data_IF_132770837310
#
_entry.id   IF_132770837310
#
_cell.length_a   1.000
_cell.length_b   1.000
_cell.length_c   1.000
_cell.angle_alpha   90.00
_cell.angle_beta   90.00
_cell.angle_gamma   90.00
#
_symmetry.space_group_name_H-M   'P 1'
#
loop_
_entity.id
_entity.type
_entity.pdbx_description
1 polymer ?
#
# COMPACT_ATOMS: atom_id res chain seq x y z
N UNK A 1 -15.79 -11.78 14.52
CA UNK A 1 -14.92 -10.21 13.93
C UNK A 1 -13.48 -10.38 14.60
N UNK A 2 -12.33 -10.88 14.09
CA UNK A 2 -11.47 -10.39 14.11
C UNK A 2 -10.65 -9.26 13.90
N UNK A 3 -11.14 -7.94 15.35
CA UNK A 3 -10.51 -7.35 15.31
C UNK A 3 -9.41 -6.75 14.32
N UNK A 4 -9.28 -5.50 13.64
CA UNK A 4 -8.15 -5.34 13.19
C UNK A 4 -6.97 -4.48 14.14
N UNK A 5 -7.01 -4.74 15.18
CA UNK A 5 -6.18 -4.61 16.50
C UNK A 5 -5.21 -5.66 16.73
N UNK A 6 -5.76 -6.81 15.98
CA UNK A 6 -5.34 -7.92 16.24
C UNK A 6 -4.09 -8.25 14.84
N UNK A 7 -4.30 -7.53 14.08
CA UNK A 7 -3.93 -7.87 12.51
C UNK A 7 -2.53 -8.02 12.69
N UNK A 8 -1.58 -8.85 12.60
CA UNK A 8 -0.12 -9.39 12.88
C UNK A 8 0.83 -8.67 11.45
N UNK A 9 0.18 -8.55 10.81
CA UNK A 9 1.04 -8.26 10.08
C UNK A 9 1.81 -6.48 9.92
N UNK A 10 1.14 -6.00 10.69
CA UNK A 10 1.60 -4.86 11.21
C UNK A 10 2.93 -4.82 11.84
N UNK A 11 3.83 -3.71 11.24
CA UNK A 11 5.28 -3.59 11.71
C UNK A 11 5.74 -2.56 11.72
N UNK A 12 6.28 -2.63 13.08
CA UNK A 12 7.25 -1.46 13.64
C UNK A 12 8.63 -1.48 12.99
N UNK A 13 9.40 -0.38 12.42
CA UNK A 13 10.49 -0.55 11.63
C UNK A 13 11.30 0.44 12.47
N UNK A 14 12.65 -0.32 12.62
CA UNK A 14 13.67 0.51 13.74
C UNK A 14 14.92 0.52 12.72
N UNK A 15 15.60 1.82 12.69
CA UNK A 15 16.92 1.65 12.38
C UNK A 15 17.87 2.38 13.34
N UNK A 16 18.88 1.64 13.11
CA UNK A 16 19.73 1.74 14.69
C UNK A 16 19.59 1.89 15.75
N UNK A 17 18.30 0.53 15.90
CA UNK A 17 17.56 0.49 17.33
C UNK A 17 17.19 1.52 18.07
N UNK A 18 16.30 2.42 17.25
CA UNK A 18 15.62 3.42 17.27
C UNK A 18 14.63 3.14 16.61
N UNK A 19 12.72 3.47 17.20
CA UNK A 19 11.57 3.16 16.35
C UNK A 19 11.57 4.49 15.08
N UNK A 20 11.39 4.05 14.18
CA UNK A 20 11.77 4.86 13.05
C UNK A 20 9.90 5.63 12.63
N UNK A 21 9.63 4.02 12.98
CA UNK A 21 7.87 4.50 11.83
C UNK A 21 7.44 3.16 11.89
N UNK A 22 6.68 3.11 10.79
CA UNK A 22 5.44 2.28 11.05
C UNK A 22 5.83 1.45 9.40
N UNK A 23 5.41 -0.14 9.05
CA UNK A 23 5.34 -0.77 7.93
C UNK A 23 4.39 -1.33 8.21
N UNK A 24 4.09 -2.53 6.51
CA UNK A 24 3.01 -3.48 7.03
C UNK A 24 3.79 -4.58 5.98
N UNK A 25 3.53 -5.63 6.66
CA UNK A 25 4.21 -6.88 5.55
C UNK A 25 2.67 -7.16 4.45
N UNK A 26 3.30 -7.23 2.96
CA UNK A 26 2.48 -7.42 1.87
C UNK A 26 2.58 -8.64 1.06
N UNK A 27 4.00 -9.65 1.59
CA UNK A 27 3.88 -10.41 1.02
C UNK A 27 4.93 -11.14 2.01
N UNK A 28 5.15 -12.84 1.98
CA UNK A 28 6.03 -13.65 2.76
C UNK A 28 7.27 -12.94 3.81
N UNK A 29 8.03 -12.23 2.68
CA UNK A 29 9.10 -11.26 2.92
C UNK A 29 9.31 -9.90 2.84
N UNK A 30 7.93 -9.26 2.47
CA UNK A 30 8.10 -8.42 1.40
C UNK A 30 7.21 -7.02 3.07
N UNK A 31 7.94 -5.77 3.21
CA UNK A 31 7.42 -4.85 4.28
C UNK A 31 7.39 -3.52 3.28
N UNK A 32 5.72 -3.14 3.78
CA UNK A 32 5.84 -1.52 2.69
C UNK A 32 6.20 -0.63 4.04
N UNK A 33 6.83 0.56 3.75
CA UNK A 33 7.53 2.15 4.30
C UNK A 33 7.28 2.67 3.75
N UNK A 34 7.36 3.87 4.55
CA UNK A 34 8.34 5.20 3.96
C UNK A 34 9.17 5.05 3.61
N UNK A 35 9.98 5.81 2.49
CA UNK A 35 11.38 6.49 2.49
C UNK A 35 12.10 6.96 2.99
N UNK A 36 11.16 7.93 3.84
CA UNK A 36 12.20 8.59 5.00
C UNK A 36 12.17 7.95 6.34
N UNK A 37 10.84 7.02 6.59
CA UNK A 37 11.21 6.54 7.86
C UNK A 37 12.73 5.40 7.38
N UNK A 38 13.15 5.22 6.74
CA UNK A 38 14.49 4.31 6.38
C UNK A 38 16.14 5.33 5.60
N UNK A 39 15.70 6.60 6.41
CA UNK A 39 16.58 7.48 5.05
C UNK A 39 18.16 6.92 6.20
N UNK A 40 18.40 6.99 7.49
CA UNK A 40 19.21 6.66 7.98
C UNK A 40 19.60 4.95 7.58
N UNK A 41 18.51 4.05 7.03
CA UNK A 41 19.05 2.91 6.77
C UNK A 41 20.54 2.68 5.97
N UNK A 42 20.71 3.22 4.78
CA UNK A 42 21.95 2.71 4.63
C UNK A 42 23.21 3.18 5.19
N UNK A 43 22.80 3.52 6.62
CA UNK A 43 24.11 3.79 7.75
C UNK A 43 23.81 2.64 8.58
N UNK A 44 22.95 2.62 9.28
CA UNK A 44 22.46 1.78 10.02
C UNK A 44 21.59 0.64 9.99
N UNK A 45 21.56 -0.41 10.74
CA UNK A 45 20.68 -1.65 10.93
C UNK A 45 19.28 -1.12 10.63
N UNK A 46 18.56 -2.03 9.63
CA UNK A 46 17.14 -2.05 10.10
C UNK A 46 16.49 -2.97 10.24
N UNK A 47 15.81 -2.68 11.29
CA UNK A 47 14.76 -3.84 11.56
C UNK A 47 13.59 -3.77 12.34
N UNK A 48 12.57 -4.54 12.07
CA UNK A 48 11.40 -5.09 11.61
C UNK A 48 11.00 -5.79 12.92
N UNK A 49 9.86 -5.12 13.88
CA UNK A 49 9.22 -5.78 14.57
C UNK A 49 7.58 -5.83 14.16
N UNK A 50 7.26 -7.02 14.65
CA UNK A 50 5.79 -7.53 14.44
C UNK A 50 4.89 -7.18 16.04
N UNK A 51 4.91 -5.94 16.43
CA UNK A 51 3.89 -5.89 17.77
C UNK A 51 2.57 -7.15 18.06
N UNK A 52 1.85 -7.35 17.23
CA UNK A 52 1.03 -8.42 17.47
C UNK A 52 1.57 -10.01 17.34
N UNK A 53 2.54 -10.37 17.32
CA UNK A 53 3.50 -11.59 17.22
C UNK A 53 4.62 -11.40 18.79
N UNK A 54 4.29 -11.44 20.07
CA UNK A 54 5.26 -10.90 20.58
C UNK A 54 6.41 -12.15 21.14
N UNK A 55 6.40 -13.15 20.26
CA UNK A 55 7.30 -14.76 19.86
C UNK A 55 8.01 -14.79 19.10
N UNK A 56 7.53 -13.57 18.34
CA UNK A 56 8.56 -13.23 17.17
C UNK A 56 9.76 -12.28 17.34
N UNK A 57 10.46 -12.90 17.08
CA UNK A 57 12.16 -12.17 17.23
C UNK A 57 12.18 -11.17 16.06
N UNK A 58 12.87 -9.80 17.11
CA UNK A 58 12.73 -9.26 15.74
C UNK A 58 13.77 -9.64 14.23
N UNK A 59 13.64 -8.92 12.98
CA UNK A 59 13.80 -9.70 11.95
C UNK A 59 14.51 -8.89 11.21
N UNK A 60 15.82 -8.95 11.11
CA UNK A 60 17.04 -7.55 10.09
C UNK A 60 16.27 -8.01 8.77
N UNK A 61 16.25 -6.62 8.31
CA UNK A 61 15.67 -6.35 6.91
C UNK A 61 16.77 -5.35 6.02
N UNK A 62 16.51 -5.21 4.85
CA UNK A 62 17.21 -4.87 3.68
C UNK A 62 16.19 -4.35 2.31
N UNK A 63 16.52 -2.89 2.10
CA UNK A 63 15.89 -2.27 0.98
C UNK A 63 16.36 -2.83 -0.33
N UNK A 64 14.87 -3.63 -0.86
CA UNK A 64 14.95 -4.12 -2.58
C UNK A 64 14.88 -2.95 -3.59
N UNK A 65 13.58 -1.96 -2.59
CA UNK A 65 13.66 -1.00 -3.91
C UNK A 65 12.93 0.49 -3.14
N UNK A 66 13.05 1.32 -3.69
CA UNK A 66 12.95 2.62 -3.67
C UNK A 66 11.94 4.05 -4.47
N UNK A 67 11.07 4.60 -3.90
CA UNK A 67 10.68 5.28 -4.95
C UNK A 67 11.30 6.43 -5.33
N UNK A 68 12.35 6.69 -5.17
CA UNK A 68 13.18 7.73 -5.33
C UNK A 68 13.23 8.73 -4.82
N UNK A 69 12.02 8.52 -3.29
CA UNK A 69 12.19 10.09 -2.44
C UNK A 69 13.75 10.73 -2.14
N UNK A 70 13.66 12.26 -2.30
CA UNK A 70 14.66 13.24 -1.76
C UNK A 70 14.21 13.84 -1.34
N UNK A 71 13.67 14.36 0.14
CA UNK A 71 13.08 15.37 1.24
C UNK A 71 13.71 16.61 1.10
N UNK A 72 14.69 16.95 -0.04
CA UNK A 72 15.56 17.99 -0.11
C UNK A 72 15.06 18.68 -1.38
N UNK A 73 14.49 17.79 -2.83
CA UNK A 73 13.97 18.18 -4.02
C UNK A 73 12.70 17.88 -3.90
N UNK A 74 12.14 16.58 -3.19
CA UNK A 74 10.66 16.27 -3.70
C UNK A 74 10.67 15.38 -2.48
N UNK A 75 9.12 15.53 -2.50
CA UNK A 75 8.45 14.89 -1.29
C UNK A 75 7.81 13.65 -1.89
N UNK A 76 7.97 13.63 -3.44
CA UNK A 76 7.40 12.05 -4.33
C UNK A 76 8.12 11.27 -4.40
N UNK A 77 7.26 9.94 -4.20
CA UNK A 77 8.48 8.62 -4.31
C UNK A 77 8.57 8.06 -2.60
N UNK A 78 7.96 8.71 -1.94
CA UNK A 78 8.25 8.23 -0.08
C UNK A 78 7.63 7.01 -0.39
N UNK A 79 8.42 6.19 -0.97
CA UNK A 79 8.38 4.24 -0.66
C UNK A 79 9.68 3.95 -0.43
N UNK A 80 9.61 2.92 0.30
CA UNK A 80 10.53 1.89 0.82
C UNK A 80 9.80 0.52 0.80
N UNK A 81 10.33 -0.87 -0.21
CA UNK A 81 10.27 -2.17 0.29
C UNK A 81 11.40 -2.69 0.81
N UNK A 82 11.04 -3.06 1.69
CA UNK A 82 12.39 -4.03 2.52
C UNK A 82 12.21 -5.47 2.36
N UNK A 83 12.76 -5.95 2.06
CA UNK A 83 12.98 -7.28 2.29
C UNK A 83 13.61 -7.82 3.50
N UNK A 84 13.07 -8.70 4.21
CA UNK A 84 12.90 -9.54 5.44
C UNK A 84 14.20 -11.18 5.37
N UNK A 85 15.13 -11.04 6.19
CA UNK A 85 16.03 -11.63 6.51
C UNK A 85 15.45 -13.27 6.33
N UNK A 86 14.55 -13.58 6.57
CA UNK A 86 13.28 -14.68 6.87
C UNK A 86 11.98 -14.44 7.14
N UNK A 87 11.47 -15.69 6.28
CA UNK A 87 9.92 -15.50 6.24
C UNK A 87 9.55 -15.27 7.50
N UNK A 88 8.45 -14.49 8.17
CA UNK A 88 7.66 -14.25 9.66
C UNK A 88 6.85 -15.62 10.14
N UNK A 89 6.27 -15.83 9.08
CA UNK A 89 5.14 -17.20 9.51
C UNK A 89 3.40 -15.75 9.30
N UNK A 90 3.95 -15.02 8.76
CA UNK A 90 2.14 -14.06 9.25
C UNK A 90 2.24 -14.02 7.99
N UNK A 91 0.82 -14.18 8.07
CA UNK A 91 -0.04 -13.76 6.68
C UNK A 91 -0.16 -12.28 6.02
N UNK A 92 0.10 -12.06 4.96
CA UNK A 92 0.33 -10.49 4.85
C UNK A 92 -1.23 -10.13 4.96
N UNK A 93 -0.93 -8.82 4.97
CA UNK A 93 -1.96 -7.59 4.40
C UNK A 93 -2.95 -7.82 3.43
N UNK A 94 -4.00 -8.14 3.80
CA UNK A 94 -5.34 -8.15 2.37
C UNK A 94 -5.16 -6.50 1.80
N UNK A 95 -4.45 -7.36 0.74
CA UNK A 95 -4.70 -5.20 0.18
C UNK A 95 -6.11 -4.97 -0.74
N UNK A 96 -6.81 -4.50 -0.72
CA UNK A 96 -8.18 -3.95 -1.47
C UNK A 96 -7.62 -3.77 -3.02
N UNK A 97 -9.07 -4.00 -4.11
CA UNK A 97 -8.91 -3.90 -5.28
C UNK A 97 -8.50 -2.31 -5.49
N UNK A 98 -7.92 -2.15 -6.08
CA UNK A 98 -7.89 -0.84 -6.92
C UNK A 98 -8.64 0.19 -7.04
N UNK A 99 -9.64 -0.26 -7.57
CA UNK A 99 -11.28 0.82 -7.82
C UNK A 99 -12.28 0.61 -6.29
N UNK A 100 -11.48 0.30 -5.53
CA UNK A 100 -12.57 0.25 -4.06
C UNK A 100 -12.85 1.08 -3.60
N UNK A 101 -13.99 2.32 -3.65
CA UNK A 101 -14.34 3.67 -3.39
C UNK A 101 -14.25 3.48 -1.40
N UNK A 102 -13.40 4.60 -1.56
CA UNK A 102 -13.03 4.79 0.04
C UNK A 102 -13.50 6.11 0.30
N UNK A 103 -14.16 6.58 -0.37
CA UNK A 103 -14.47 8.18 0.17
C UNK A 103 -15.97 8.23 1.43
N UNK A 104 -15.41 9.12 2.37
CA UNK A 104 -16.83 9.14 3.31
C UNK A 104 -16.52 7.64 4.41
N UNK A 105 -15.53 6.65 4.06
CA UNK A 105 -15.72 5.53 5.05
C UNK A 105 -14.21 6.06 5.98
N UNK A 106 -14.66 4.53 6.62
CA UNK A 106 -13.98 5.02 8.45
C UNK A 106 -13.52 4.31 8.09
N UNK A 107 -11.69 4.74 8.67
CA UNK A 107 -10.48 4.21 7.78
C UNK A 107 -9.53 4.40 9.38
N UNK A 108 -8.40 3.45 9.52
CA UNK A 108 -7.64 3.05 10.45
C UNK A 108 -6.35 3.39 10.10
N UNK A 109 -5.22 3.78 10.74
CA UNK A 109 -4.06 3.37 10.82
C UNK A 109 -3.21 2.64 12.13
N UNK A 110 -2.61 2.17 11.81
CA UNK A 110 -1.78 1.59 13.64
C UNK A 110 -0.12 2.04 12.71
N UNK A 111 0.05 2.42 13.79
CA UNK A 111 1.61 2.94 14.31
C UNK A 111 1.83 3.34 15.64
N UNK A 112 3.09 4.34 15.87
CA UNK A 112 4.38 4.16 17.31
C UNK A 112 4.72 5.28 17.35
N UNK A 113 3.56 6.53 17.31
CA UNK A 113 3.98 7.48 18.07
C UNK A 113 4.54 7.67 19.33
N UNK A 114 5.13 8.95 19.83
CA UNK A 114 5.80 9.04 21.07
C UNK A 114 5.27 9.16 22.39
N UNK A 115 5.55 7.58 22.88
CA UNK A 115 4.62 7.20 23.99
C UNK A 115 3.96 5.90 23.94
N UNK A 116 4.17 5.77 22.09
CA UNK A 116 3.41 4.18 21.70
C UNK A 116 4.60 3.75 21.06
N UNK A 117 5.67 3.32 21.41
CA UNK A 117 6.73 3.30 20.75
C UNK A 117 6.90 1.17 20.82
N UNK A 118 6.36 1.03 21.73
CA UNK A 118 6.08 -0.52 22.03
C UNK A 118 5.17 -1.14 20.81
N UNK A 119 3.74 -0.45 21.86
CA UNK A 119 2.63 -1.60 21.61
C UNK A 119 1.92 -0.68 20.47
N UNK A 120 2.49 0.49 20.07
CA UNK A 120 1.74 1.19 19.08
C UNK A 120 0.23 2.33 19.68
N UNK A 121 -0.20 2.26 18.24
CA UNK A 121 -1.72 2.96 18.82
C UNK A 121 -2.08 2.91 17.53
N UNK A 122 -4.16 3.63 17.49
CA UNK A 122 -4.50 3.72 16.15
C UNK A 122 -5.38 4.90 16.23
N UNK A 123 -4.63 5.79 14.62
CA UNK A 123 -5.63 6.70 14.46
C UNK A 123 -6.97 6.66 13.75
N UNK A 124 -7.89 6.92 14.00
CA UNK A 124 -9.50 7.02 13.56
C UNK A 124 -9.39 7.75 12.35
N UNK A 125 -9.55 7.77 11.00
CA UNK A 125 -9.44 8.87 9.54
C UNK A 125 -10.47 8.68 8.72
N UNK A 126 -10.32 9.19 7.86
CA UNK A 126 -11.21 9.50 6.62
C UNK A 126 -10.62 10.38 5.83
N UNK A 127 -10.94 9.97 4.17
CA UNK A 127 -11.11 10.66 2.98
C UNK A 127 -11.73 11.80 3.41
N UNK A 128 -11.05 13.24 2.58
CA UNK A 128 -11.75 14.07 1.93
C UNK A 128 -12.00 14.25 1.11
N UNK A 129 -11.29 13.38 0.04
CA UNK A 129 -11.77 13.41 -1.33
C UNK A 129 -10.71 12.25 -1.74
N UNK A 130 -11.28 11.57 -3.02
CA UNK A 130 -10.42 10.71 -3.81
C UNK A 130 -9.64 11.12 -4.82
N UNK A 131 -9.62 12.57 -4.76
CA UNK A 131 -8.78 13.42 -6.02
C UNK A 131 -7.36 13.59 -5.31
N UNK A 132 -5.73 12.96 -6.43
CA UNK A 132 -4.99 13.05 -5.98
C UNK A 132 -4.45 14.51 -6.15
N UNK A 133 -3.99 14.56 -4.98
CA UNK A 133 -2.36 15.69 -4.92
C UNK A 133 -1.44 15.36 -5.33
N UNK A 134 -0.86 16.33 -6.13
CA UNK A 134 0.54 16.47 -6.53
C UNK A 134 0.39 14.54 -7.27
N UNK A 135 -0.80 14.47 -8.19
CA UNK A 135 -0.96 13.34 -8.82
C UNK A 135 -0.40 11.33 -7.57
N UNK A 136 0.24 11.67 -6.29
CA UNK A 136 0.36 10.85 -5.21
C UNK A 136 -0.18 10.70 -3.98
N UNK A 137 -0.67 11.66 -3.71
CA UNK A 137 -1.64 11.74 -2.56
C UNK A 137 -3.32 12.01 -2.55
N UNK A 138 -3.46 10.99 -1.33
CA UNK A 138 -5.15 11.59 -0.68
C UNK A 138 -5.27 12.28 0.69
N UNK A 139 -5.58 13.29 0.77
CA UNK A 139 -5.56 13.70 1.73
C UNK A 139 -6.42 12.98 2.83
N UNK A 140 -6.35 12.25 4.26
CA UNK A 140 -6.45 12.26 5.38
C UNK A 140 -7.02 13.29 6.34
N UNK A 141 -8.38 12.98 6.82
CA UNK A 141 -8.75 13.79 8.25
C UNK A 141 -8.91 12.65 9.42
N UNK A 142 -8.59 13.28 10.72
CA UNK A 142 -8.66 12.57 11.61
C UNK A 142 -10.61 12.58 12.06
N UNK A 143 -11.36 11.43 12.05
CA UNK A 143 -12.13 10.91 11.98
C UNK A 143 -13.08 11.35 13.52
N UNK A 144 -12.55 11.28 14.37
CA UNK A 144 -13.66 11.92 15.63
C UNK A 144 -12.60 12.71 16.39
N UNK A 145 -13.21 14.14 16.87
CA UNK A 145 -12.28 14.89 17.75
C UNK A 145 -11.57 14.10 19.12
N UNK A 146 -11.57 13.25 19.37
CA UNK A 146 -11.30 12.23 20.47
C UNK A 146 -10.32 11.09 20.63
N UNK A 147 -9.80 10.76 19.21
CA UNK A 147 -9.06 9.80 19.02
C UNK A 147 -7.55 9.99 18.95
N UNK A 148 -6.81 9.50 18.68
CA UNK A 148 -4.94 9.30 18.31
C UNK A 148 -4.78 10.55 17.21
N UNK A 149 -4.91 11.39 16.75
CA UNK A 149 -4.82 12.30 15.59
C UNK A 149 -3.34 11.41 14.73
N UNK A 150 -3.17 11.32 13.93
CA UNK A 150 -2.13 10.88 12.56
C UNK A 150 -0.90 12.07 13.01
N UNK A 151 0.46 11.29 13.24
CA UNK A 151 0.91 12.01 14.18
C UNK A 151 2.40 11.46 13.72
N UNK A 152 3.77 11.67 13.60
CA UNK A 152 5.14 11.35 13.47
C UNK A 152 5.23 10.21 14.43
N UNK A 153 5.08 9.21 13.82
CA UNK A 153 5.23 7.86 14.14
C UNK A 153 4.19 6.70 13.16
N UNK A 154 3.50 7.24 13.03
CA UNK A 154 2.20 6.89 11.77
C UNK A 154 2.79 6.65 10.16
N UNK A 155 4.38 7.31 10.05
CA UNK A 155 4.77 7.26 8.92
C UNK A 155 4.63 5.12 8.37
N UNK A 156 4.53 5.36 7.44
CA UNK A 156 5.05 3.60 6.82
C UNK A 156 3.33 3.05 7.40
N UNK A 157 2.62 3.52 7.70
CA UNK A 157 1.83 2.59 8.65
C UNK A 157 0.36 1.90 7.31
N UNK A 158 -0.22 1.16 7.52
CA UNK A 158 -1.30 0.79 6.43
C UNK A 158 -2.60 1.65 6.71
N UNK A 159 -3.04 2.20 5.59
CA UNK A 159 -3.94 2.72 5.79
C UNK A 159 -5.40 1.48 5.47
N UNK A 160 -6.61 0.97 6.41
CA UNK A 160 -7.53 0.25 6.11
C UNK A 160 -8.66 0.69 6.23
N UNK A 161 -9.68 0.00 5.32
CA UNK A 161 -11.26 -0.05 5.84
C UNK A 161 -11.56 -0.62 6.67
N UNK A 162 -11.93 0.02 7.74
CA UNK A 162 -12.57 -0.39 9.04
C UNK A 162 -13.15 -1.97 8.75
N UNK A 163 -14.05 -1.44 8.06
CA UNK A 163 -15.42 -3.13 7.48
C UNK A 163 -14.92 -3.87 7.21
N UNK A 164 -13.82 -3.85 6.22
CA UNK A 164 -13.06 -4.66 5.44
C UNK A 164 -11.45 -5.64 6.13
N UNK A 165 -11.29 -4.67 6.81
CA UNK A 165 -9.75 -4.95 7.15
C UNK A 165 -8.86 -4.85 5.79
N UNK A 166 -9.04 -4.51 5.33
CA UNK A 166 -8.50 -4.08 3.63
C UNK A 166 -7.69 -3.12 3.30
N UNK A 167 -6.10 -3.33 2.72
CA UNK A 167 -5.23 -2.01 3.01
C UNK A 167 -5.67 -1.46 1.52
N UNK A 168 -5.64 -0.06 1.66
CA UNK A 168 -6.21 0.90 0.39
C UNK A 168 -5.07 1.58 0.51
N UNK A 169 -3.72 2.10 1.04
CA UNK A 169 -3.32 2.77 0.95
C UNK A 169 -1.51 2.76 2.36
N UNK A 170 -0.80 3.69 2.18
CA UNK A 170 0.27 3.97 2.99
C UNK A 170 0.26 5.51 3.56
N UNK A 171 0.19 5.59 4.89
CA UNK A 171 0.36 7.04 5.31
C UNK A 171 1.82 7.47 4.87
N UNK A 172 1.88 8.80 4.67
CA UNK A 172 3.07 9.05 4.49
C UNK A 172 3.67 10.48 4.76
N UNK A 173 2.63 11.30 5.46
CA UNK A 173 3.22 12.39 6.26
C UNK A 173 1.86 12.72 7.42
N UNK A 174 1.91 13.23 8.11
CA UNK A 174 1.03 13.25 9.53
C UNK A 174 1.39 15.58 9.52
N UNK A 175 0.66 16.31 9.10
CA UNK A 175 0.85 17.16 9.72
C UNK A 175 0.95 17.63 11.12
N UNK A 176 2.18 18.12 11.39
CA UNK A 176 2.86 18.17 12.50
C UNK A 176 2.41 18.92 13.57
N UNK A 177 1.69 20.44 13.25
CA UNK A 177 1.51 21.54 14.11
C UNK A 177 0.33 21.39 14.35
N UNK A 178 0.37 22.02 15.83
CA UNK A 178 -0.54 22.20 17.02
C UNK A 178 -2.02 22.57 16.35
N UNK A 179 -3.17 21.46 16.61
CA UNK A 179 -4.27 21.28 16.20
C UNK A 179 -4.53 21.28 14.33
N UNK A 180 -3.79 21.00 13.95
CA UNK A 180 -4.13 20.20 12.70
C UNK A 180 -4.33 18.70 12.46
N UNK A 181 -4.88 18.32 12.22
CA UNK A 181 -5.91 16.60 12.07
C UNK A 181 -5.77 15.74 11.07
N UNK A 182 -5.04 16.28 10.17
CA UNK A 182 -5.14 15.70 8.96
C UNK A 182 -3.31 15.45 8.49
N UNK A 183 -3.73 14.63 7.89
CA UNK A 183 -2.36 13.88 6.67
C UNK A 183 -2.51 13.24 5.92
N UNK A 184 -1.22 12.67 4.89
CA UNK A 184 -1.75 12.01 3.68
C UNK A 184 -1.40 10.61 3.23
N UNK A 185 -2.03 10.27 2.79
CA UNK A 185 -2.44 8.70 2.35
C UNK A 185 -1.69 8.73 0.69
N UNK A 186 -0.53 7.43 0.00
CA UNK A 186 -0.10 7.10 -0.76
C UNK A 186 -1.24 6.14 -1.33
N UNK A 187 -2.07 5.78 -2.15
CA UNK A 187 -3.12 4.83 -2.21
C UNK A 187 -2.27 3.80 -3.06
N UNK A 188 -2.75 2.46 -2.64
CA UNK A 188 -2.23 1.66 -3.42
C UNK A 188 -1.94 1.19 -5.04
N UNK A 189 -2.78 2.13 -5.46
CA UNK A 189 -2.49 2.21 -6.86
C UNK A 189 -1.13 3.22 -7.41
N UNK A 190 -0.83 3.88 -6.70
CA UNK A 190 0.53 4.40 -6.76
C UNK A 190 1.22 4.01 -6.38
N UNK A 191 1.43 3.21 -4.68
CA UNK A 191 2.39 1.88 -4.40
C UNK A 191 2.79 1.70 -5.85
N UNK A 192 2.15 0.94 -6.26
CA UNK A 192 2.21 -0.22 -7.41
C UNK A 192 3.04 0.68 -8.72
N UNK A 193 3.16 1.85 -8.94
CA UNK A 193 3.65 2.64 -9.79
C UNK A 193 5.36 2.36 -9.31
N UNK A 194 5.44 2.72 -8.23
CA UNK A 194 7.02 2.53 -7.92
C UNK A 194 7.32 1.17 -7.49
N UNK A 195 6.63 0.61 -6.97
CA UNK A 195 7.01 -0.91 -7.18
C UNK A 195 6.15 -2.19 -7.59
N UNK A 196 6.17 -2.56 -9.13
CA UNK A 196 5.65 -2.91 -9.90
C UNK A 196 4.98 -4.56 -9.00
N UNK A 197 5.83 -5.02 -8.35
CA UNK A 197 5.56 -6.05 -7.63
C UNK A 197 4.32 -6.36 -6.78
N UNK A 198 4.00 -5.05 -6.17
CA UNK A 198 2.26 -4.95 -5.67
C UNK A 198 1.35 -5.33 -6.62
N UNK A 199 1.20 -4.48 -7.83
CA UNK A 199 0.58 -5.05 -8.66
C UNK A 199 0.00 -6.32 -9.13
N UNK A 200 1.24 -7.31 -8.92
CA UNK A 200 0.82 -8.77 -8.59
C UNK A 200 -0.12 -9.28 -7.33
N UNK A 201 0.20 -8.25 -6.34
CA UNK A 201 -0.65 -8.64 -5.16
C UNK A 201 -2.02 -7.78 -5.08
N UNK A 202 -2.23 -7.18 -5.47
CA UNK A 202 -3.73 -6.09 -5.48
C UNK A 202 -4.63 -7.20 -5.85
N UNK A 203 -5.80 -7.27 -5.76
CA UNK A 203 -7.37 -8.46 -6.38
C UNK A 203 -7.10 -7.27 -7.44
N UNK A 204 -7.76 -8.70 -8.41
CA UNK A 204 -8.52 -7.40 -10.05
C UNK A 204 -9.86 -6.75 -9.33
N UNK A 205 -10.06 -6.15 -10.46
CA UNK A 205 -11.38 -5.25 -9.94
C UNK A 205 -12.33 -6.36 -10.32
N UNK A 206 -13.82 -6.37 -9.89
CA UNK A 206 -14.71 -7.37 -10.04
C UNK A 206 -15.38 -7.24 -10.91
N UNK A 207 -14.69 -7.95 -12.11
CA UNK A 207 -15.99 -7.46 -13.46
C UNK A 207 -14.68 -7.06 -15.02
N UNK A 208 -13.59 -7.24 -14.64
CA UNK A 208 -12.61 -7.15 -15.65
C UNK A 208 -12.44 -8.96 -15.94
N UNK A 209 -13.59 -9.44 -16.61
CA UNK A 209 -13.40 -10.60 -17.83
C UNK A 209 -12.34 -10.14 -18.46
N UNK A 210 -11.26 -10.69 -18.98
CA UNK A 210 -10.00 -10.81 -19.68
C UNK A 210 -11.40 -10.44 -20.71
N UNK A 211 -11.10 -9.98 -22.17
CA UNK A 211 -11.92 -10.29 -23.29
C UNK A 211 -11.58 -11.77 -23.50
N UNK A 212 -12.27 -13.18 -23.66
CA UNK A 212 -11.32 -14.34 -23.93
C UNK A 212 -11.15 -14.23 -25.66
N UNK A 213 -9.92 -13.82 -25.67
CA UNK A 213 -9.54 -14.49 -27.41
C UNK A 213 -10.30 -15.06 -27.78
N UNK A 214 -11.26 -14.56 -28.73
CA UNK A 214 -11.97 -15.56 -29.18
C UNK A 214 -11.11 -15.62 -30.85
N UNK A 215 -10.45 -16.84 -31.12
CA UNK A 215 -9.74 -17.23 -32.65
C UNK A 215 -10.55 -17.61 -33.10
N UNK A 216 -11.52 -16.65 -34.01
CA UNK A 216 -11.98 -16.63 -35.53
C UNK A 216 -10.85 -16.92 -35.97
N UNK A 217 -11.27 -18.58 -36.52
CA UNK A 217 -10.58 -19.25 -37.46
C UNK A 217 -10.23 -18.17 -38.92
N UNK A 218 -9.35 -17.88 -39.48
CA UNK A 218 -9.60 -17.39 -40.94
C UNK A 218 -11.16 -18.44 -41.98
N UNK A 219 -11.54 -17.67 -42.29
CA UNK A 219 -12.69 -17.94 -43.33
C UNK A 219 -11.84 -18.71 -43.85
N UNK A 220 -12.50 -19.56 -44.94
CA UNK A 220 -11.95 -20.14 -46.28
C UNK A 220 -12.18 -19.68 -47.56
N UNK A 221 -10.58 -19.28 -48.55
CA UNK A 221 -10.70 -18.94 -49.29
C UNK A 221 -11.92 -18.83 -50.28
N UNK A 222 -13.07 -18.15 -50.89
CA UNK A 222 -14.13 -18.28 -51.62
C UNK A 222 -13.24 -19.06 -52.87
N UNK A 223 -14.05 -20.07 -53.07
CA UNK A 223 -13.55 -20.87 -54.67
C UNK A 223 -14.19 -19.76 -55.77
N UNK A 224 -14.01 -20.00 -56.63
CA UNK A 224 -14.12 -19.36 -57.99
C UNK A 224 -15.00 -19.57 -58.99
N UNK A 225 -16.06 -18.83 -59.33
CA UNK A 225 -17.39 -19.32 -59.54
C UNK A 225 -16.80 -19.66 -61.03
N UNK A 226 -17.30 -20.48 -62.04
CA UNK A 226 -16.90 -20.76 -62.96
C UNK A 226 -17.76 -20.21 -63.99
N UNK A 227 -16.93 -19.58 -65.29
CA UNK A 227 -17.91 -18.30 -66.21
C UNK A 227 -18.59 -18.78 -67.37
N UNK A 228 -19.80 -17.84 -67.27
CA UNK A 228 -20.38 -18.36 -68.32
C UNK A 228 -20.27 -18.41 -70.12
N UNK A 229 -20.83 -19.00 -71.10
CA UNK A 229 -19.88 -18.57 -71.82
C UNK A 229 -21.06 -17.68 -72.97
N UNK A 230 -20.78 -16.67 -73.82
CA UNK A 230 -21.02 -15.63 -74.31
C UNK A 230 -21.77 -16.52 -75.39
N UNK A 231 -22.89 -16.21 -76.03
CA UNK A 231 -23.69 -16.57 -76.86
C UNK A 231 -23.52 -15.73 -78.23
N UNK A 232 -23.49 -15.51 -79.27
CA UNK A 232 -23.26 -14.76 -80.02
C UNK A 232 -24.67 -14.24 -80.41
N UNK A 233 -24.79 -12.79 -80.85
CA UNK A 233 -25.09 -12.08 -82.05
C UNK A 233 -24.83 -10.31 -81.51
#
# INVERSE_FOLDING_TARGET
MTGLRGAQWHARIECGGRVSGAGFLVARDKVLTCAHVIEDGDVAPVTVTFPQRPDEAPVAARVVAHGGWDGRMSELGDLAVLELDREPGIVPAPLAPADVPHDDRRLMAYGFPAGYDEDGTIAECRTVTELLLSDEWIQLETWSGHGQPLAVGFSGAAVTLVETGQVIGMVTAAAGAHGVRTGRMMPTRVLARYWPGLSALVPQPHGMRQPEHRFVPDSEPATPVPGHPDGPR
#
